data_IF_947390598820
#
_entry.id   IF_947390598820
#
_cell.length_a   1.000
_cell.length_b   1.000
_cell.length_c   1.000
_cell.angle_alpha   90.00
_cell.angle_beta   90.00
_cell.angle_gamma   90.00
#
_symmetry.space_group_name_H-M   'P 1'
#
loop_
_entity.id
_entity.type
_entity.pdbx_description
1 polymer ?
#
# COMPACT_ATOMS: atom_id res chain seq x y z
N UNK A 1 -4.99 -9.05 6.31
CA UNK A 1 -3.65 -8.95 6.53
C UNK A 1 -2.38 -9.75 5.66
N UNK A 2 -2.32 -11.15 5.60
CA UNK A 2 -1.70 -11.78 5.06
C UNK A 2 -1.68 -11.91 3.77
N UNK A 3 -2.84 -11.59 3.14
CA UNK A 3 -3.52 -11.55 1.59
C UNK A 3 -2.84 -10.10 1.15
N UNK A 4 -2.90 -8.91 1.89
CA UNK A 4 -2.53 -7.99 1.00
C UNK A 4 -1.46 -7.31 0.98
N UNK A 5 -0.48 -8.23 2.15
CA UNK A 5 0.83 -7.89 2.16
C UNK A 5 1.42 -8.85 1.28
N UNK A 6 1.27 -9.79 0.60
CA UNK A 6 1.05 -11.12 -0.56
C UNK A 6 1.09 -10.47 -1.81
N UNK A 7 -0.38 -9.60 -2.15
CA UNK A 7 -0.87 -8.99 -3.25
C UNK A 7 0.41 -7.44 -3.57
N UNK A 8 0.53 -6.95 -1.96
CA UNK A 8 1.70 -5.88 -2.34
C UNK A 8 3.06 -5.85 -2.97
N UNK A 9 3.16 -6.96 -2.15
CA UNK A 9 4.93 -7.94 -3.02
C UNK A 9 4.72 -8.71 -4.27
N UNK A 10 3.67 -9.18 -4.52
CA UNK A 10 3.39 -9.63 -5.89
C UNK A 10 3.36 -8.57 -7.25
N UNK A 11 2.68 -7.49 -6.88
CA UNK A 11 2.97 -6.59 -7.63
C UNK A 11 3.46 -5.99 -7.82
N UNK A 12 4.29 -5.37 -6.45
CA UNK A 12 6.12 -4.87 -6.41
C UNK A 12 7.19 -5.58 -7.28
N UNK A 13 6.93 -6.86 -7.19
CA UNK A 13 7.85 -7.63 -8.15
C UNK A 13 7.98 -7.59 -9.36
N UNK A 14 6.57 -6.97 -10.00
CA UNK A 14 6.19 -6.97 -11.33
C UNK A 14 6.52 -5.47 -12.02
N UNK A 15 5.88 -4.29 -11.14
CA UNK A 15 6.37 -3.39 -11.15
C UNK A 15 7.36 -2.55 -10.74
N UNK A 16 7.97 -2.38 -9.60
CA UNK A 16 8.57 -1.67 -8.78
C UNK A 16 8.36 -0.78 -8.60
N UNK A 17 7.34 -0.33 -8.32
CA UNK A 17 6.19 1.14 -7.61
C UNK A 17 5.44 1.05 -6.78
N UNK A 18 5.62 1.55 -5.78
CA UNK A 18 4.95 1.34 -4.51
C UNK A 18 3.41 2.15 -4.59
N UNK A 19 3.79 2.86 -5.65
CA UNK A 19 2.24 4.03 -6.25
C UNK A 19 1.25 2.77 -6.90
N UNK A 20 1.61 1.91 -7.74
CA UNK A 20 0.72 0.93 -8.33
C UNK A 20 0.49 -0.16 -7.41
N UNK A 21 1.54 -0.47 -6.54
CA UNK A 21 0.65 -1.20 -5.01
C UNK A 21 -0.36 -1.21 -4.50
N UNK A 22 -0.03 0.36 -4.37
CA UNK A 22 -1.25 0.93 -3.15
C UNK A 22 -2.66 1.22 -4.28
N UNK A 23 -2.37 1.47 -5.34
CA UNK A 23 -3.63 1.66 -6.20
C UNK A 23 -4.60 -0.32 -6.42
N UNK A 24 -3.56 -0.86 -6.32
CA UNK A 24 -4.46 -2.19 -6.65
C UNK A 24 -4.42 -2.87 -5.52
N UNK A 25 -4.24 -1.91 -4.25
CA UNK A 25 -4.61 -2.50 -2.71
C UNK A 25 -6.06 -2.33 -3.11
N UNK A 26 -6.63 -1.06 -3.09
CA UNK A 26 -7.55 -0.19 -3.06
C UNK A 26 -8.52 -0.48 -3.94
N UNK A 27 -7.84 -1.13 -5.47
CA UNK A 27 -8.97 -1.76 -6.48
C UNK A 27 -9.18 -2.92 -5.74
N UNK A 28 -8.59 -4.07 -5.21
CA UNK A 28 -9.19 -4.99 -3.96
C UNK A 28 -9.81 -5.22 -3.34
N UNK A 29 -10.35 -3.59 -2.80
CA UNK A 29 -11.26 -3.51 -1.93
C UNK A 29 -10.82 -3.36 -0.43
N UNK A 30 -9.11 -3.16 -0.50
CA UNK A 30 -8.25 -2.83 1.02
C UNK A 30 -8.70 -1.70 1.61
N UNK A 31 -9.15 -1.17 2.91
CA UNK A 31 -9.10 0.01 2.96
C UNK A 31 -7.94 0.51 3.11
N UNK A 32 -7.58 2.40 3.39
CA UNK A 32 -6.64 2.96 3.68
C UNK A 32 -5.58 2.80 4.78
N UNK A 33 -6.48 2.24 6.06
CA UNK A 33 -5.53 1.88 6.80
C UNK A 33 -5.26 0.48 6.81
N UNK A 34 -5.73 -0.50 5.78
CA UNK A 34 -5.03 -1.96 5.48
C UNK A 34 -3.75 -1.68 4.87
N UNK A 35 -4.25 -0.56 4.01
CA UNK A 35 -2.70 -0.08 2.96
C UNK A 35 -1.47 0.34 4.04
N UNK A 36 -1.81 1.36 4.73
CA UNK A 36 -0.98 1.99 5.59
C UNK A 36 -0.41 0.88 6.94
N UNK A 37 -0.80 -0.11 6.98
CA UNK A 37 -0.68 -1.32 7.65
C UNK A 37 0.47 -2.42 7.13
N UNK A 38 0.15 -2.05 5.69
CA UNK A 38 0.85 -3.07 5.02
C UNK A 38 2.10 -2.32 4.60
N UNK A 39 1.92 -0.73 3.96
CA UNK A 39 3.33 -0.09 4.19
C UNK A 39 3.95 -0.33 5.36
N UNK A 40 3.91 0.01 6.37
CA UNK A 40 4.67 -0.08 7.65
C UNK A 40 5.30 -1.81 7.74
N UNK A 41 4.63 -2.68 7.57
CA UNK A 41 5.01 -4.14 7.43
C UNK A 41 6.20 -4.54 5.92
N UNK A 42 5.95 -3.72 4.72
CA UNK A 42 6.68 -4.34 4.07
C UNK A 42 8.12 -3.47 4.00
N UNK A 43 7.71 -2.18 3.91
CA UNK A 43 8.64 -0.96 4.03
C UNK A 43 9.52 -0.79 5.30
N UNK A 44 9.35 -1.27 6.66
CA UNK A 44 9.68 -1.12 7.95
C UNK A 44 9.06 0.73 8.22
N UNK A 45 8.63 0.93 7.58
CA UNK A 45 8.30 2.59 7.56
C UNK A 45 7.26 2.77 9.16
N UNK A 46 7.02 3.56 9.93
CA UNK A 46 6.59 4.42 11.02
C UNK A 46 5.06 4.91 10.15
N UNK A 47 4.32 4.80 11.37
CA UNK A 47 2.63 4.49 11.04
C UNK A 47 2.80 6.48 10.09
N UNK A 48 3.13 7.33 10.66
CA UNK A 48 2.82 8.78 10.07
C UNK A 48 3.64 8.49 8.80
N UNK A 49 4.97 7.96 8.05
CA UNK A 49 5.28 7.77 6.99
C UNK A 49 4.44 7.24 5.83
N UNK A 50 4.04 6.09 6.70
CA UNK A 50 3.22 5.16 5.85
C UNK A 50 1.68 6.07 5.86
N UNK A 51 1.35 6.63 6.30
CA UNK A 51 0.17 7.74 6.00
C UNK A 51 0.20 8.20 5.48
N UNK A 52 1.16 8.96 5.31
CA UNK A 52 2.17 10.45 4.11
C UNK A 52 1.67 9.75 2.97
N UNK A 53 2.46 8.89 2.76
CA UNK A 53 2.13 8.22 1.67
C UNK A 53 1.36 7.51 0.85
N UNK A 54 0.57 7.32 1.63
CA UNK A 54 -0.84 6.74 1.36
C UNK A 54 -2.14 7.83 0.94
N UNK A 55 -1.98 8.85 2.10
CA UNK A 55 -2.74 9.63 1.59
C UNK A 55 -2.21 11.02 0.55
N UNK A 56 -1.15 10.70 -0.01
CA UNK A 56 0.04 11.59 -0.83
C UNK A 56 -0.41 10.93 -2.61
N UNK A 57 -1.11 9.46 -2.39
CA UNK A 57 -1.12 8.51 -3.38
C UNK A 57 -2.35 8.75 -4.18
N UNK A 58 -2.01 8.89 -5.51
CA UNK A 58 -3.10 9.04 -6.73
C UNK A 58 -4.41 8.62 -6.62
N UNK A 59 -4.40 7.09 -5.63
CA UNK A 59 -5.78 6.47 -5.25
C UNK A 59 -6.31 7.06 -4.30
N UNK A 60 -6.07 7.62 -3.34
CA UNK A 60 -6.45 8.65 -2.18
C UNK A 60 -6.69 9.86 -1.90
N UNK A 61 -5.74 10.77 -2.54
CA UNK A 61 -5.26 11.94 -2.64
C UNK A 61 -7.20 12.76 -3.58
N UNK A 62 -7.82 11.94 -3.50
CA UNK A 62 -9.02 12.52 -4.28
C UNK A 62 -10.28 12.76 -3.38
#
# INVERSE_FOLDING_TARGET
>A
MEEAIALFKKVYQQNGSTEVCIAELKRMGFTQMDTIRVLMEVSSLSVVEADEIVHKSLAWSN
#
